data_IF_680435044704
#
_entry.id   IF_680435044704
#
_cell.length_a   1.000
_cell.length_b   1.000
_cell.length_c   1.000
_cell.angle_alpha   90.00
_cell.angle_beta   90.00
_cell.angle_gamma   90.00
#
_symmetry.space_group_name_H-M   'P 1'
#
loop_
_entity.id
_entity.type
_entity.pdbx_description
1 polymer ?
#
# COMPACT_ATOMS: atom_id res chain seq x y z
N UNK A 1 20.00 36.89 -49.67
CA UNK A 1 19.50 37.38 -47.71
C UNK A 1 18.28 37.01 -47.37
N UNK A 2 18.29 35.94 -46.91
CA UNK A 2 17.66 35.23 -45.66
C UNK A 2 16.34 36.32 -45.02
N UNK A 3 14.93 36.03 -45.29
CA UNK A 3 14.71 35.39 -43.48
C UNK A 3 13.31 34.87 -44.25
N UNK A 4 13.27 33.61 -43.85
CA UNK A 4 11.73 32.24 -44.00
C UNK A 4 11.05 33.30 -42.94
N UNK A 5 9.43 33.02 -42.72
CA UNK A 5 8.62 33.05 -41.89
C UNK A 5 7.66 31.75 -42.24
N UNK A 6 8.08 30.81 -41.68
CA UNK A 6 7.32 29.37 -41.95
C UNK A 6 6.37 30.00 -40.47
N UNK A 7 5.37 29.88 -40.60
CA UNK A 7 4.13 29.97 -39.57
C UNK A 7 3.73 28.25 -38.79
N UNK A 8 4.13 27.98 -38.47
CA UNK A 8 3.85 26.64 -37.96
C UNK A 8 2.47 27.07 -36.62
N UNK A 9 1.46 26.96 -36.99
CA UNK A 9 0.74 26.59 -35.65
C UNK A 9 0.73 25.23 -35.11
N UNK A 10 1.61 25.48 -34.06
CA UNK A 10 1.28 24.44 -32.57
C UNK A 10 -0.04 23.99 -32.24
N UNK A 11 -0.78 22.82 -33.04
CA UNK A 11 -2.24 22.50 -32.12
C UNK A 11 -1.51 22.25 -30.85
N UNK A 12 -2.23 22.76 -29.88
CA UNK A 12 -1.83 22.48 -28.39
C UNK A 12 -3.26 21.21 -28.33
N UNK A 13 -2.20 20.17 -27.90
CA UNK A 13 -3.31 18.92 -27.35
C UNK A 13 -3.10 18.92 -26.32
N UNK A 14 -4.06 19.57 -25.52
CA UNK A 14 -4.74 19.72 -23.37
C UNK A 14 -4.94 18.37 -23.43
N UNK A 15 -3.54 17.78 -22.81
CA UNK A 15 -3.35 16.40 -21.87
C UNK A 15 -4.52 16.58 -20.69
N UNK A 16 -5.59 16.09 -20.40
CA UNK A 16 -6.08 15.88 -19.25
C UNK A 16 -5.62 14.39 -18.77
N UNK A 17 -5.01 15.40 -17.57
CA UNK A 17 -4.27 14.53 -16.58
C UNK A 17 -5.16 14.48 -15.79
N UNK A 18 -5.94 13.11 -16.18
CA UNK A 18 -6.23 12.26 -15.30
C UNK A 18 -5.51 11.53 -14.17
N UNK A 19 -5.67 12.43 -12.90
CA UNK A 19 -4.78 12.52 -11.89
C UNK A 19 -5.50 11.81 -10.74
N UNK A 20 -5.25 10.12 -11.16
CA UNK A 20 -5.24 9.23 -10.58
C UNK A 20 -4.27 9.82 -8.61
N UNK A 21 -5.07 10.14 -7.82
CA UNK A 21 -4.01 10.90 -6.90
C UNK A 21 -3.70 9.85 -6.41
N UNK A 22 -2.02 10.04 -7.19
CA UNK A 22 -0.55 9.55 -6.65
C UNK A 22 -0.34 10.44 -5.05
N UNK A 23 -1.43 10.20 -3.75
CA UNK A 23 -0.98 9.74 -2.47
C UNK A 23 0.45 9.57 -2.15
N UNK A 24 1.37 10.92 -2.48
CA UNK A 24 2.53 10.07 -1.38
C UNK A 24 2.32 9.66 -0.38
N UNK A 25 1.42 8.65 -0.62
CA UNK A 25 2.05 7.30 0.14
C UNK A 25 3.11 7.02 0.15
N UNK A 26 3.79 6.97 1.58
CA UNK A 26 5.67 6.58 1.64
C UNK A 26 4.97 4.88 0.87
N UNK A 27 5.39 4.71 0.33
CA UNK A 27 5.40 3.20 -0.58
C UNK A 27 5.85 2.20 -0.11
N UNK A 28 4.73 2.29 1.16
CA UNK A 28 4.60 0.87 2.32
C UNK A 28 4.60 -0.01 1.75
N UNK A 29 5.61 -0.89 1.61
CA UNK A 29 5.37 -2.47 1.03
C UNK A 29 4.19 -2.93 1.76
N UNK A 30 3.23 -3.10 1.10
CA UNK A 30 1.84 -4.05 1.56
C UNK A 30 1.93 -5.26 1.04
N UNK A 31 1.77 -6.21 1.91
CA UNK A 31 1.07 -8.09 1.57
C UNK A 31 0.01 -8.02 2.13
N UNK A 32 -0.57 -9.19 0.99
CA UNK A 32 -2.14 -9.11 1.40
C UNK A 32 -2.27 -10.61 1.18
N UNK A 33 -2.84 -11.43 1.93
CA UNK A 33 -3.05 -12.75 2.80
C UNK A 33 -3.93 -13.30 3.11
N UNK A 34 -4.73 -14.39 3.34
CA UNK A 34 -5.33 -14.93 3.83
C UNK A 34 -4.93 -15.83 5.11
N UNK A 35 -6.22 -15.98 5.80
CA UNK A 35 -5.31 -16.77 7.28
C UNK A 35 -7.13 -18.05 7.55
N UNK A 36 -6.26 -19.14 7.61
CA UNK A 36 -7.15 -20.81 7.93
C UNK A 36 -7.74 -20.69 9.28
N UNK A 37 -8.61 -21.40 10.02
CA UNK A 37 -9.30 -21.29 11.26
C UNK A 37 -8.15 -21.47 11.78
N UNK A 38 -7.84 -21.45 13.33
CA UNK A 38 -7.12 -21.69 14.27
C UNK A 38 -5.85 -20.59 13.87
N UNK A 39 -5.76 -19.44 12.83
CA UNK A 39 -4.54 -18.36 13.22
C UNK A 39 -5.29 -17.27 14.09
N UNK A 40 -4.20 -16.91 14.88
CA UNK A 40 -4.58 -15.99 15.75
C UNK A 40 -3.51 -14.34 15.30
N UNK A 41 -3.55 -13.63 15.69
CA UNK A 41 -2.85 -12.51 15.54
C UNK A 41 -1.07 -12.09 16.02
N UNK A 42 -1.24 -13.31 17.17
CA UNK A 42 0.41 -13.76 17.01
C UNK A 42 1.42 -13.96 15.56
N UNK A 43 0.53 -14.91 14.94
CA UNK A 43 1.16 -15.85 13.80
C UNK A 43 0.89 -14.41 13.25
N UNK A 44 0.02 -13.75 13.07
CA UNK A 44 0.05 -12.41 11.30
C UNK A 44 0.76 -11.71 11.98
N UNK A 45 1.17 -11.10 13.23
CA UNK A 45 2.06 -10.01 13.40
C UNK A 45 3.60 -10.99 13.02
N UNK A 46 3.70 -12.01 13.48
CA UNK A 46 4.96 -12.57 12.69
C UNK A 46 4.89 -12.97 11.86
N UNK A 47 4.19 -13.22 10.44
CA UNK A 47 3.85 -13.22 9.12
C UNK A 47 4.36 -11.76 8.96
N UNK A 48 3.74 -10.76 9.18
CA UNK A 48 4.21 -9.63 8.57
C UNK A 48 5.35 -8.90 9.27
N UNK A 49 5.86 -8.99 10.25
CA UNK A 49 7.09 -8.97 10.44
C UNK A 49 8.20 -9.49 9.52
N UNK A 50 7.74 -10.18 9.02
CA UNK A 50 9.32 -11.37 7.99
C UNK A 50 9.00 -11.36 6.60
N UNK A 51 7.56 -10.68 6.13
CA UNK A 51 7.51 -10.43 5.22
C UNK A 51 8.11 -9.30 4.57
N UNK A 52 7.70 -7.69 5.65
CA UNK A 52 8.21 -6.75 5.55
C UNK A 52 9.62 -7.01 5.50
N UNK A 53 10.13 -7.57 6.25
CA UNK A 53 11.49 -7.46 6.94
C UNK A 53 11.82 -6.34 7.85
N UNK A 54 10.66 -5.76 8.77
CA UNK A 54 10.28 -4.90 9.89
C UNK A 54 9.29 -5.10 10.80
N UNK A 55 9.93 -4.66 12.07
CA UNK A 55 8.66 -4.35 13.04
C UNK A 55 7.72 -3.20 13.00
N UNK A 56 7.87 -2.48 12.49
CA UNK A 56 7.53 -1.09 12.11
C UNK A 56 6.30 -1.17 10.99
N UNK A 57 5.30 -1.82 11.29
CA UNK A 57 4.10 -2.13 10.32
C UNK A 57 2.86 -1.64 11.01
N UNK A 58 1.66 -1.71 9.85
CA UNK A 58 0.25 -1.82 10.74
C UNK A 58 -0.97 -2.55 9.92
N UNK A 59 -1.63 -2.86 10.47
CA UNK A 59 -2.80 -3.63 9.89
C UNK A 59 -3.63 -2.52 9.41
N UNK A 60 -4.48 -2.01 8.25
CA UNK A 60 -5.38 -0.95 7.92
C UNK A 60 -6.25 -1.50 8.87
N UNK A 61 -6.94 -2.77 8.59
CA UNK A 61 -8.18 -2.69 9.05
C UNK A 61 -8.45 -2.76 10.38
N UNK A 62 -7.12 -2.76 11.26
CA UNK A 62 -7.00 -2.72 12.89
C UNK A 62 -7.60 -4.07 13.35
N UNK A 63 -7.33 -5.25 12.45
CA UNK A 63 -7.95 -6.54 13.04
C UNK A 63 -6.74 -7.47 14.16
N UNK A 64 -5.58 -7.00 14.07
CA UNK A 64 -4.23 -6.76 15.04
C UNK A 64 -3.04 -5.77 15.37
N UNK A 65 -3.48 -5.67 16.25
CA UNK A 65 -2.20 -4.50 17.12
C UNK A 65 -1.40 -5.25 18.24
N UNK A 66 -0.09 -4.82 18.38
CA UNK A 66 0.60 -5.10 18.92
C UNK A 66 0.46 -4.38 20.62
N UNK A 67 0.38 -4.95 21.83
CA UNK A 67 -0.20 -4.31 22.91
C UNK A 67 1.51 -4.89 23.62
N UNK A 68 1.34 -4.54 25.30
CA UNK A 68 2.01 -5.11 26.51
C UNK A 68 1.62 -6.81 26.44
N UNK A 69 2.34 -7.64 26.15
CA UNK A 69 2.30 -8.87 26.27
C UNK A 69 1.75 -9.60 24.92
N UNK A 70 2.08 -8.84 23.37
CA UNK A 70 2.09 -9.55 22.32
C UNK A 70 0.48 -8.83 21.53
N UNK A 71 0.50 -9.20 20.46
CA UNK A 71 -0.30 -9.07 19.14
C UNK A 71 -1.62 -9.41 19.46
N UNK A 72 -2.60 -8.52 19.61
CA UNK A 72 -4.15 -8.92 20.23
C UNK A 72 -4.89 -8.57 18.93
N UNK A 73 -6.18 -9.45 18.91
CA UNK A 73 -7.21 -9.58 17.97
C UNK A 73 -7.65 -10.62 17.85
N UNK A 74 -8.51 -10.66 16.66
CA UNK A 74 -9.40 -12.17 16.54
C UNK A 74 -9.67 -12.09 14.98
N UNK A 75 -8.87 -12.28 14.18
CA UNK A 75 -8.97 -12.16 12.64
C UNK A 75 -9.98 -13.21 12.32
N UNK A 76 -10.83 -13.24 11.41
CA UNK A 76 -11.56 -14.42 10.77
C UNK A 76 -11.22 -15.43 9.69
N UNK A 77 -11.32 -16.33 9.51
CA UNK A 77 -11.07 -17.24 8.55
C UNK A 77 -11.45 -17.02 7.17
N UNK A 78 -10.61 -17.47 5.95
CA UNK A 78 -11.11 -16.93 5.23
C UNK A 78 -11.25 -15.73 4.57
N UNK A 79 -11.12 -14.74 5.63
CA UNK A 79 -10.58 -12.88 5.06
C UNK A 79 -9.13 -12.78 4.40
N UNK A 80 -9.67 -11.46 3.71
CA UNK A 80 -8.00 -11.79 3.47
C UNK A 80 -7.78 -9.81 3.98
N UNK A 81 -6.45 -10.29 4.84
CA UNK A 81 -5.67 -9.42 5.37
C UNK A 81 -4.82 -8.18 4.49
N UNK A 82 -4.54 -7.22 5.15
CA UNK A 82 -3.08 -6.40 4.79
C UNK A 82 -2.30 -6.06 5.72
N UNK A 83 -1.27 -6.23 5.70
CA UNK A 83 -0.26 -5.16 6.48
C UNK A 83 0.77 -4.79 5.84
N UNK A 84 1.41 -3.13 6.21
CA UNK A 84 1.80 -2.41 5.29
C UNK A 84 2.99 -1.87 6.48
N UNK A 85 4.02 -1.84 6.00
CA UNK A 85 5.12 -1.10 6.08
C UNK A 85 5.19 0.39 6.46
N UNK A 86 5.35 0.93 7.79
CA UNK A 86 5.05 2.34 8.23
C UNK A 86 6.59 3.35 7.21
#
# INVERSE_FOLDING_TARGET
>A
MLKALVTLLAAATAAHENYTQVGISPANNCVHFSVAAGTGCAWMCSYCANQLGTFNYYFPDGVCTYQTGGCVGSPLAGKTYSCCSV
#
